data_IF_135516930114
#
_entry.id   IF_135516930114
#
_cell.length_a   1.000
_cell.length_b   1.000
_cell.length_c   1.000
_cell.angle_alpha   90.00
_cell.angle_beta   90.00
_cell.angle_gamma   90.00
#
_symmetry.space_group_name_H-M   'P 1'
#
loop_
_entity.id
_entity.type
_entity.pdbx_description
1 polymer ?
#
# COMPACT_ATOMS: atom_id res chain seq x y z
N UNK A 1 -27.18 -5.55 -2.70
CA UNK A 1 -26.03 -6.61 -2.39
C UNK A 1 -24.54 -5.86 -3.41
N UNK A 2 -23.79 -5.07 -2.70
CA UNK A 2 -22.29 -5.08 -2.93
C UNK A 2 -21.57 -5.90 -3.21
N UNK A 3 -21.43 -6.58 -4.98
CA UNK A 3 -20.46 -7.48 -4.88
C UNK A 3 -19.15 -6.81 -5.04
N UNK A 4 -18.22 -7.74 -3.46
CA UNK A 4 -16.79 -7.17 -3.79
C UNK A 4 -16.14 -7.17 -4.81
N UNK A 5 -15.60 -6.47 -5.30
CA UNK A 5 -14.61 -6.57 -7.01
C UNK A 5 -13.37 -7.26 -6.33
N UNK A 6 -13.35 -8.48 -6.19
CA UNK A 6 -11.70 -8.78 -6.20
C UNK A 6 -10.55 -8.16 -7.08
N UNK A 7 -9.64 -7.47 -6.22
CA UNK A 7 -8.99 -6.51 -6.85
C UNK A 7 -7.32 -6.33 -5.86
N UNK A 8 -6.26 -5.88 -6.79
CA UNK A 8 -5.49 -5.80 -6.08
C UNK A 8 -4.59 -5.55 -7.21
N UNK A 9 -3.81 -4.65 -6.93
CA UNK A 9 -2.33 -3.64 -7.84
C UNK A 9 -1.26 -3.82 -7.44
N UNK A 10 -0.10 -3.96 -7.61
CA UNK A 10 1.42 -4.02 -7.00
C UNK A 10 1.68 -2.98 -7.41
N UNK A 11 2.07 -1.88 -6.10
CA UNK A 11 2.70 -0.58 -5.72
C UNK A 11 4.10 -0.19 -5.77
N UNK A 12 4.80 0.59 -6.44
CA UNK A 12 5.79 1.10 -5.61
C UNK A 12 5.32 2.35 -4.81
N UNK A 13 5.45 2.55 -4.12
CA UNK A 13 4.56 3.63 -3.21
C UNK A 13 6.45 4.64 -2.41
N UNK A 14 6.43 6.02 -2.56
CA UNK A 14 7.66 6.60 -1.51
C UNK A 14 6.46 6.91 -0.31
N UNK A 15 7.22 6.56 1.16
CA UNK A 15 6.78 6.78 2.19
C UNK A 15 7.07 8.42 2.66
N UNK A 16 5.75 8.86 2.92
CA UNK A 16 5.59 10.48 3.29
C UNK A 16 5.54 10.44 4.82
N UNK A 17 4.46 10.44 5.34
CA UNK A 17 4.05 10.02 6.59
C UNK A 17 3.70 8.52 7.11
N UNK A 18 3.75 8.16 8.50
CA UNK A 18 2.98 7.07 8.95
C UNK A 18 2.49 7.71 10.19
N UNK A 19 0.85 7.09 10.83
CA UNK A 19 0.36 7.22 12.29
C UNK A 19 -0.39 6.00 12.53
N UNK A 20 -0.75 5.52 13.60
CA UNK A 20 -1.90 4.45 14.15
C UNK A 20 -3.26 4.90 13.43
N UNK A 21 -3.49 3.74 12.24
CA UNK A 21 -4.77 3.93 11.99
C UNK A 21 -5.89 4.01 12.68
N UNK A 22 -6.53 4.95 12.71
CA UNK A 22 -7.84 5.71 13.79
C UNK A 22 -8.90 4.36 14.20
N UNK A 23 -9.25 3.35 13.70
CA UNK A 23 -10.29 1.67 13.54
C UNK A 23 -9.46 0.91 13.52
N UNK A 24 -8.40 0.37 13.23
CA UNK A 24 -7.51 -0.80 12.90
C UNK A 24 -6.49 -0.88 13.86
N UNK A 25 -6.46 -1.61 14.94
CA UNK A 25 -5.76 -1.77 15.69
C UNK A 25 -4.50 -2.30 14.75
N UNK A 26 -3.47 -2.60 15.13
CA UNK A 26 -1.99 -3.09 14.51
C UNK A 26 -1.84 -2.28 13.15
N UNK A 27 -2.85 -1.52 12.72
CA UNK A 27 -1.89 -0.86 11.62
C UNK A 27 -1.90 0.42 11.33
N UNK A 28 -0.91 1.17 10.68
CA UNK A 28 -0.66 2.23 10.33
C UNK A 28 -1.31 3.18 9.02
N UNK A 29 -1.95 4.06 9.32
CA UNK A 29 -2.45 4.66 8.34
C UNK A 29 -0.93 5.83 7.55
N UNK A 30 -0.27 5.22 6.24
CA UNK A 30 0.25 5.79 5.74
C UNK A 30 0.24 6.58 4.66
N UNK A 31 0.69 8.21 4.67
CA UNK A 31 0.76 8.86 3.38
C UNK A 31 1.81 8.53 2.16
N UNK A 32 1.56 8.32 0.97
CA UNK A 32 2.30 8.02 0.17
C UNK A 32 2.11 8.68 -1.12
N UNK A 33 3.40 9.07 -1.80
CA UNK A 33 3.35 9.09 -3.46
C UNK A 33 3.59 7.70 -4.23
N UNK A 34 2.39 7.48 -4.63
CA UNK A 34 2.70 6.44 -5.80
C UNK A 34 3.74 6.58 -7.20
N UNK A 35 4.59 6.04 -6.95
CA UNK A 35 5.85 6.25 -8.40
C UNK A 35 5.32 5.61 -9.41
N UNK A 36 4.88 4.12 -9.33
CA UNK A 36 4.48 2.71 -9.92
C UNK A 36 3.34 2.42 -9.92
N UNK A 37 3.03 1.66 -10.94
CA UNK A 37 1.78 0.84 -10.69
C UNK A 37 1.86 -0.33 -11.73
N UNK A 38 1.73 -2.12 -11.17
CA UNK A 38 1.35 -2.82 -11.92
C UNK A 38 0.42 -4.09 -11.74
N UNK A 39 -0.38 -4.16 -12.84
CA UNK A 39 -1.50 -5.31 -12.28
C UNK A 39 -1.11 -6.20 -12.03
N UNK A 40 -2.06 -7.06 -10.90
CA UNK A 40 -1.61 -8.52 -10.62
C UNK A 40 -2.90 -9.80 -11.31
N UNK A 41 -1.96 -10.67 -11.91
CA UNK A 41 -2.66 -11.56 -12.91
C UNK A 41 -4.27 -12.27 -11.71
N UNK A 42 -5.33 -11.84 -12.30
CA UNK A 42 -6.01 -12.71 -12.14
C UNK A 42 -7.22 -11.95 -10.77
N UNK A 43 -7.00 -10.64 -10.38
CA UNK A 43 -7.54 -9.56 -9.64
C UNK A 43 -7.81 -8.38 -10.52
N UNK A 44 -8.73 -7.05 -10.32
CA UNK A 44 -8.79 -6.33 -11.40
C UNK A 44 -8.19 -4.80 -10.49
N UNK A 45 -7.33 -4.50 -11.46
CA UNK A 45 -6.53 -3.08 -11.14
C UNK A 45 -7.55 -2.04 -11.24
N UNK A 46 -7.90 -1.76 -10.00
CA UNK A 46 -8.21 -0.39 -9.34
C UNK A 46 -7.16 0.52 -9.28
N UNK A 47 -6.04 0.37 -8.84
CA UNK A 47 -4.91 1.42 -8.48
C UNK A 47 -3.70 2.23 -9.27
N UNK A 48 -3.43 1.56 -10.71
CA UNK A 48 -2.83 2.23 -11.46
C UNK A 48 -3.21 3.77 -12.03
N UNK A 49 -4.38 3.98 -11.98
CA UNK A 49 -4.71 5.18 -12.36
C UNK A 49 -4.30 6.32 -11.44
N UNK A 50 -3.63 5.90 -10.58
CA UNK A 50 -3.69 6.34 -9.40
C UNK A 50 -2.08 7.18 -9.23
N UNK A 51 -1.26 6.35 -10.09
CA UNK A 51 0.40 6.59 -10.52
C UNK A 51 0.16 8.36 -10.36
N UNK A 52 1.34 8.63 -9.97
CA UNK A 52 2.42 9.88 -9.89
C UNK A 52 1.60 10.46 -8.80
N UNK A 53 0.21 10.48 -8.25
CA UNK A 53 -0.87 11.16 -7.35
C UNK A 53 0.20 10.52 -5.80
N UNK A 54 -0.82 11.27 -4.82
CA UNK A 54 -0.88 11.45 -3.22
C UNK A 54 -1.90 10.36 -3.08
N UNK A 55 -1.43 9.62 -2.00
CA UNK A 55 -2.99 8.61 -1.05
C UNK A 55 -2.52 8.23 -0.18
N UNK A 56 -3.73 8.49 0.57
CA UNK A 56 -3.33 7.13 1.79
C UNK A 56 -3.33 5.89 1.93
N UNK A 57 -3.34 4.86 2.52
CA UNK A 57 -3.01 3.47 2.90
C UNK A 57 -2.78 3.14 4.03
N UNK A 58 -3.87 1.99 4.54
CA UNK A 58 -3.72 0.99 5.48
C UNK A 58 -2.71 0.16 5.13
N UNK A 59 -1.58 -0.09 6.30
CA UNK A 59 -0.83 -1.03 6.02
C UNK A 59 -0.58 -1.81 7.34
N UNK A 60 -0.06 -3.15 7.61
CA UNK A 60 0.02 -3.62 8.97
C UNK A 60 1.06 -2.94 9.29
N UNK A 61 1.16 -2.81 11.00
CA UNK A 61 2.40 -2.10 11.28
C UNK A 61 3.63 -2.77 11.46
N UNK A 62 3.76 -4.03 11.14
CA UNK A 62 4.60 -5.17 11.93
C UNK A 62 5.67 -5.18 9.96
N UNK A 63 4.45 -5.06 9.36
CA UNK A 63 5.35 -4.61 7.97
C UNK A 63 6.30 -3.23 7.74
N UNK A 64 5.85 -2.53 8.50
CA UNK A 64 6.20 -1.07 8.05
C UNK A 64 7.98 -0.90 9.10
N UNK A 65 7.74 -2.47 9.65
CA UNK A 65 9.37 -2.27 10.59
C UNK A 65 10.79 -1.71 9.69
N UNK A 66 10.88 -0.59 10.30
CA UNK A 66 12.41 0.41 9.78
C UNK A 66 11.77 1.02 9.25
N UNK A 67 10.92 1.14 8.49
CA UNK A 67 9.95 2.18 7.35
C UNK A 67 10.22 3.78 7.67
N UNK A 68 11.26 4.33 7.00
CA UNK A 68 11.15 5.96 7.56
C UNK A 68 10.85 6.70 6.06
N UNK A 69 10.10 8.33 6.60
CA UNK A 69 9.67 8.88 5.90
C UNK A 69 11.18 8.96 4.46
N UNK A 70 10.58 9.30 3.55
CA UNK A 70 11.09 8.99 2.18
C UNK A 70 11.85 7.75 1.61
N UNK A 71 11.70 6.68 2.08
CA UNK A 71 11.54 5.17 1.92
C UNK A 71 10.68 4.83 0.71
N UNK A 72 11.20 4.47 0.03
CA UNK A 72 10.39 3.37 -1.17
C UNK A 72 9.82 1.86 -0.85
N UNK A 73 8.56 1.73 -0.96
CA UNK A 73 8.18 0.43 -0.36
C UNK A 73 7.42 -0.55 -1.88
N UNK A 74 7.73 -1.00 -2.12
CA UNK A 74 6.96 -2.05 -2.99
C UNK A 74 6.28 -3.31 -2.16
N UNK A 75 4.47 -3.12 -2.38
CA UNK A 75 3.57 -3.87 -2.16
C UNK A 75 2.42 -4.13 -2.57
N UNK A 76 1.85 -4.88 -2.51
CA UNK A 76 0.50 -5.19 -3.43
C UNK A 76 -0.86 -4.49 -2.30
N UNK A 77 -1.74 -3.77 -2.68
CA UNK A 77 -2.85 -3.08 -2.36
C UNK A 77 -4.21 -3.01 -2.96
N UNK A 78 -5.01 -3.15 -2.45
CA UNK A 78 -6.54 -3.14 -3.00
C UNK A 78 -7.28 -2.02 -2.48
N UNK A 79 -8.02 -1.98 -3.48
CA UNK A 79 -9.12 -0.99 -2.78
C UNK A 79 -10.55 -1.85 -2.38
N UNK A 80 -10.77 -1.78 -0.81
CA UNK A 80 -12.06 -1.77 -0.03
C UNK A 80 -12.95 -0.84 0.54
N UNK A 81 -13.96 -0.68 0.62
CA UNK A 81 -14.71 0.41 0.56
C UNK A 81 -14.09 1.57 0.67
N UNK A 82 -13.43 1.92 -0.51
CA UNK A 82 -13.23 3.04 -0.18
C UNK A 82 -12.21 3.76 -0.44
N UNK A 83 -11.43 2.72 0.75
CA UNK A 83 -9.63 2.49 1.45
C UNK A 83 -8.84 2.17 0.55
N UNK A 84 -7.49 2.46 0.59
CA UNK A 84 -6.77 1.61 -0.08
C UNK A 84 -5.68 0.61 1.26
N UNK A 85 -5.96 -1.20 0.97
CA UNK A 85 -5.67 -1.44 2.02
C UNK A 85 -4.49 -2.09 1.37
N UNK A 86 -2.85 -2.17 1.98
CA UNK A 86 -1.91 -3.16 1.99
C UNK A 86 -2.22 -4.53 2.35
N UNK A 87 -1.92 -5.84 1.48
CA UNK A 87 -2.05 -7.30 1.65
C UNK A 87 -1.65 -7.19 3.19
N UNK A 88 -2.33 -7.81 4.00
CA UNK A 88 -1.72 -8.12 5.67
C UNK A 88 -0.88 -9.21 5.35
N UNK A 89 -1.13 -10.31 4.59
CA UNK A 89 0.40 -11.14 4.80
C UNK A 89 0.61 -11.50 3.33
N UNK A 90 1.58 -10.61 3.17
CA UNK A 90 2.55 -10.75 1.32
C UNK A 90 2.93 -12.04 1.74
N UNK A 91 2.65 -12.85 0.28
CA UNK A 91 4.16 -13.57 0.16
C UNK A 91 5.80 -13.02 0.21
N UNK A 92 6.70 -14.00 0.76
CA UNK A 92 7.79 -13.35 0.68
C UNK A 92 8.22 -12.78 -0.55
N UNK A 93 9.00 -11.77 -0.59
CA UNK A 93 9.39 -10.99 -1.78
C UNK A 93 8.36 -10.30 -2.22
N UNK A 94 7.12 -10.39 -1.97
CA UNK A 94 5.74 -9.18 -2.47
C UNK A 94 5.85 -8.47 -1.80
N UNK A 95 6.58 -7.76 -0.34
CA UNK A 95 6.61 -6.54 0.44
C UNK A 95 8.42 -6.13 0.44
N UNK A 96 8.34 -4.98 -0.04
CA UNK A 96 9.91 -4.76 0.17
C UNK A 96 9.99 -3.17 0.65
N UNK A 97 10.89 -2.94 1.70
CA UNK A 97 11.36 -1.56 2.31
C UNK A 97 12.79 -1.39 1.52
N UNK A 98 13.00 -0.15 0.73
CA UNK A 98 14.04 0.17 0.63
C UNK A 98 14.17 1.79 0.88
N UNK A 99 14.92 2.05 1.57
CA UNK A 99 15.89 3.26 2.58
C UNK A 99 16.01 4.25 1.75
N UNK A 100 15.18 5.72 2.25
CA UNK A 100 15.79 6.94 1.51
C UNK A 100 17.27 6.84 1.54
N UNK A 101 17.73 6.97 0.56
CA UNK A 101 19.62 7.33 -0.15
C UNK A 101 20.04 8.97 0.90
N UNK A 102 20.84 8.49 1.71
CA UNK A 102 20.85 10.12 2.51
C UNK A 102 21.30 11.30 1.67
#
# INVERSE_FOLDING_TARGET
MVQAIENLTTLRIRLISRAPHPRLAEWDQVAADILDADPVRGYADLLSHRVGGRVELAIRRDLLDGAAPGAVIRLRAKLAAGEIVAEPHPPPGEFTITPATP
#
